data_IF_844778174644
#
_entry.id   IF_844778174644
#
_cell.length_a   1.000
_cell.length_b   1.000
_cell.length_c   1.000
_cell.angle_alpha   90.00
_cell.angle_beta   90.00
_cell.angle_gamma   90.00
#
_symmetry.space_group_name_H-M   'P 1'
#
loop_
_entity.id
_entity.type
_entity.pdbx_description
1 polymer ?
#
# COMPACT_ATOMS: atom_id res chain seq x y z
N UNK A 1 -7.15 3.75 1.38
CA UNK A 1 -7.96 2.33 0.71
C UNK A 1 -8.42 1.91 -0.21
N UNK A 2 -8.40 0.43 -0.38
CA UNK A 2 -8.80 0.11 -1.75
C UNK A 2 -7.98 -1.64 -1.76
N UNK A 3 -8.18 -2.06 -3.41
CA UNK A 3 -8.09 -3.55 -3.22
C UNK A 3 -6.37 -3.17 -3.37
N UNK A 4 -5.81 -4.57 -2.81
CA UNK A 4 -4.86 -4.96 -3.07
C UNK A 4 -3.90 -4.78 -4.50
N UNK A 5 -2.46 -4.52 -4.78
CA UNK A 5 -2.36 -4.27 -5.78
C UNK A 5 -2.43 -2.69 -6.47
N UNK A 6 -3.29 -2.20 -6.08
CA UNK A 6 -3.19 -0.91 -7.12
C UNK A 6 -2.19 0.23 -6.86
N UNK A 7 -1.18 0.48 -5.56
CA UNK A 7 -0.40 1.08 -5.92
C UNK A 7 -0.47 2.45 -4.15
N UNK A 8 -1.39 1.64 -3.73
CA UNK A 8 -1.50 2.85 -2.36
C UNK A 8 -0.16 3.29 -1.51
N UNK A 9 0.92 2.49 -1.07
CA UNK A 9 1.99 3.00 -0.75
C UNK A 9 3.07 3.72 -1.56
N UNK A 10 2.94 3.50 -2.89
CA UNK A 10 3.85 4.16 -4.26
C UNK A 10 3.21 5.21 -3.97
N UNK A 11 1.68 5.91 -3.51
CA UNK A 11 0.69 6.75 -3.95
C UNK A 11 1.62 7.55 -2.45
N UNK A 12 1.27 7.11 -1.71
CA UNK A 12 2.01 7.79 -0.24
C UNK A 12 3.36 8.43 -0.66
N UNK A 13 4.32 7.77 -1.12
CA UNK A 13 5.51 7.95 -1.39
C UNK A 13 5.90 9.03 -2.22
N UNK A 14 4.91 9.07 -3.46
CA UNK A 14 4.85 9.34 -4.09
C UNK A 14 4.65 11.43 -3.58
N UNK A 15 3.38 11.46 -2.82
CA UNK A 15 3.10 12.90 -2.20
C UNK A 15 3.76 13.15 -1.57
N UNK A 16 4.82 12.35 -0.50
CA UNK A 16 6.19 13.27 0.19
C UNK A 16 6.97 13.42 -0.69
N UNK A 17 7.21 12.51 -2.01
CA UNK A 17 8.55 13.22 -2.73
C UNK A 17 8.11 14.37 -3.64
N UNK A 18 6.63 14.54 -3.56
CA UNK A 18 6.37 15.79 -4.26
C UNK A 18 6.03 17.59 -3.40
N UNK A 19 5.80 16.65 -2.10
CA UNK A 19 5.95 17.37 -0.63
C UNK A 19 7.21 18.48 -0.27
N UNK A 20 8.41 17.63 -0.68
CA UNK A 20 9.98 17.22 -0.71
C UNK A 20 9.60 17.29 0.52
N UNK A 21 9.44 16.15 1.82
CA UNK A 21 8.72 15.93 3.19
C UNK A 21 9.66 14.36 3.25
N UNK A 22 10.48 14.29 4.66
CA UNK A 22 10.64 12.96 4.57
C UNK A 22 9.50 11.85 5.16
N UNK A 23 9.87 10.72 4.45
CA UNK A 23 8.76 9.36 4.59
C UNK A 23 8.72 8.34 5.70
N UNK A 24 8.60 7.79 6.35
CA UNK A 24 8.88 7.07 7.05
C UNK A 24 7.65 6.20 7.23
N UNK A 25 8.23 4.53 6.73
CA UNK A 25 6.91 3.87 6.52
C UNK A 25 7.48 2.97 7.30
N UNK A 26 6.41 2.42 7.92
CA UNK A 26 5.92 0.81 8.59
C UNK A 26 4.82 -0.06 8.57
N UNK A 27 5.36 -0.97 8.06
CA UNK A 27 3.81 -2.17 8.17
C UNK A 27 3.04 -2.32 9.50
N UNK A 28 2.08 -2.47 9.54
CA UNK A 28 0.89 -2.81 10.62
C UNK A 28 1.51 -4.12 10.99
N UNK A 29 2.14 -5.24 10.77
CA UNK A 29 2.44 -6.45 10.68
C UNK A 29 4.01 -6.49 11.90
N UNK A 30 4.57 -5.30 11.52
CA UNK A 30 5.46 -5.16 12.46
C UNK A 30 5.45 -4.57 13.66
N UNK A 31 3.92 -4.39 14.48
CA UNK A 31 3.79 -4.31 15.53
C UNK A 31 3.02 -5.45 16.30
N UNK A 32 2.60 -6.29 15.41
CA UNK A 32 2.46 -7.72 16.18
C UNK A 32 3.37 -8.84 16.18
N UNK A 33 3.88 -8.70 17.29
CA UNK A 33 5.28 -9.92 17.51
C UNK A 33 4.38 -10.34 18.68
N UNK A 34 5.23 -11.70 18.85
CA UNK A 34 4.96 -12.38 20.08
C UNK A 34 5.22 -12.06 21.06
N UNK A 35 6.05 -10.87 21.38
CA UNK A 35 6.30 -10.39 22.80
C UNK A 35 5.96 -8.96 23.11
N UNK A 36 4.65 -9.36 24.30
CA UNK A 36 4.34 -8.41 25.03
C UNK A 36 4.96 -6.97 25.03
N UNK A 37 4.23 -6.10 24.48
CA UNK A 37 4.45 -4.57 24.83
C UNK A 37 5.74 -3.88 23.58
N UNK A 38 6.55 -5.04 22.71
CA UNK A 38 7.00 -4.64 21.94
C UNK A 38 6.59 -3.71 20.97
N UNK A 39 5.32 -3.90 19.90
CA UNK A 39 4.60 -3.40 19.28
C UNK A 39 3.98 -2.19 20.08
N UNK A 40 3.55 -1.48 20.80
CA UNK A 40 3.51 -0.37 21.45
C UNK A 40 4.68 -0.13 21.87
N UNK A 41 5.84 -0.03 21.84
CA UNK A 41 7.21 0.59 21.93
C UNK A 41 7.47 1.11 20.45
N UNK A 42 7.32 0.03 19.47
CA UNK A 42 7.80 0.41 17.89
C UNK A 42 6.47 2.15 17.81
N UNK A 43 5.40 1.68 17.57
CA UNK A 43 4.40 2.83 17.93
C UNK A 43 4.71 4.05 18.70
N UNK A 44 5.22 3.91 19.81
CA UNK A 44 6.09 4.93 19.91
C UNK A 44 7.00 5.82 19.15
N UNK A 45 8.37 5.20 19.18
CA UNK A 45 9.47 5.15 18.32
C UNK A 45 9.06 5.78 16.82
N UNK A 46 8.11 5.41 16.31
CA UNK A 46 7.68 5.95 15.23
C UNK A 46 7.22 7.06 14.92
N UNK A 47 6.54 7.62 16.25
CA UNK A 47 5.68 8.87 16.31
C UNK A 47 6.64 10.03 16.93
N UNK A 48 7.47 9.33 17.92
CA UNK A 48 8.41 10.38 17.74
C UNK A 48 9.60 10.44 16.88
N UNK A 49 9.98 9.64 15.90
CA UNK A 49 10.78 10.09 14.99
C UNK A 49 10.14 10.82 14.01
N UNK A 50 8.73 10.92 14.15
CA UNK A 50 7.87 11.56 13.00
C UNK A 50 8.21 13.16 13.57
N UNK A 51 8.08 13.50 14.89
CA UNK A 51 8.26 14.97 15.84
C UNK A 51 9.22 15.41 15.65
N UNK A 52 10.54 14.50 15.46
CA UNK A 52 11.80 15.01 15.21
C UNK A 52 12.31 15.41 13.77
N UNK A 53 11.71 14.90 12.94
CA UNK A 53 11.68 15.46 12.00
C UNK A 53 10.54 15.99 10.74
N UNK A 54 9.60 16.96 11.86
CA UNK A 54 8.48 18.04 11.12
C UNK A 54 9.16 18.50 10.23
N UNK A 55 8.68 19.28 8.78
CA UNK A 55 7.50 18.47 8.36
C UNK A 55 8.17 16.73 7.82
N UNK A 56 6.86 15.96 7.98
CA UNK A 56 7.38 14.63 7.33
C UNK A 56 5.84 14.12 7.47
N UNK A 57 6.40 12.65 6.72
CA UNK A 57 4.92 11.95 6.43
C UNK A 57 5.13 10.88 7.67
N UNK A 58 4.53 10.10 7.58
CA UNK A 58 4.29 8.79 8.42
C UNK A 58 3.47 7.82 7.97
N UNK A 59 3.70 6.83 7.46
CA UNK A 59 3.13 6.07 6.96
C UNK A 59 3.07 4.31 7.66
N UNK A 60 1.71 3.94 7.48
CA UNK A 60 1.41 2.74 8.30
C UNK A 60 0.86 2.01 7.17
N UNK A 61 1.72 0.90 6.51
CA UNK A 61 0.81 0.17 5.44
C UNK A 61 0.03 -0.97 6.28
N UNK A 62 -0.83 -1.92 5.35
CA UNK A 62 -1.81 -2.77 6.30
C UNK A 62 -2.23 -2.37 7.92
N UNK A 63 -2.56 -1.40 8.12
CA UNK A 63 -3.17 -0.87 9.47
C UNK A 63 -4.10 -1.85 9.99
N UNK A 64 -4.57 -2.42 9.59
CA UNK A 64 -5.68 -3.49 9.33
C UNK A 64 -5.06 -4.87 10.11
N UNK A 65 -3.49 -5.15 10.16
CA UNK A 65 -2.89 -6.31 11.45
C UNK A 65 -3.44 -5.34 12.16
N UNK A 66 -3.25 -4.71 13.19
CA UNK A 66 -3.34 -3.60 14.00
C UNK A 66 -4.91 -3.42 14.29
N UNK A 67 -5.29 -2.56 13.75
CA UNK A 67 -6.56 -2.05 13.97
C UNK A 67 -7.47 -2.67 13.58
N UNK A 68 -7.80 -4.53 13.59
CA UNK A 68 -8.92 -4.82 13.62
C UNK A 68 -10.08 -4.60 14.61
N UNK A 69 -11.33 -5.44 14.37
CA UNK A 69 -12.07 -4.43 15.25
C UNK A 69 -11.89 -6.10 16.66
N UNK A 70 -12.30 -5.86 17.58
CA UNK A 70 -12.54 -6.35 18.81
C UNK A 70 -13.48 -7.44 18.77
N UNK A 71 -13.75 -8.49 17.95
CA UNK A 71 -14.26 -9.95 17.64
C UNK A 71 -13.79 -11.16 18.75
N UNK A 72 -14.73 -11.73 19.43
CA UNK A 72 -14.66 -13.11 19.78
C UNK A 72 -13.72 -13.82 19.33
N UNK A 73 -12.24 -13.79 19.77
CA UNK A 73 -10.81 -15.05 19.63
C UNK A 73 -10.60 -15.00 21.02
N UNK A 74 -10.49 -16.78 21.25
CA UNK A 74 -10.22 -16.90 22.33
C UNK A 74 -8.23 -17.67 22.55
N UNK A 75 -7.42 -16.67 22.39
CA UNK A 75 -6.35 -16.86 22.51
C UNK A 75 -5.20 -15.71 22.90
N UNK A 76 -3.40 -16.24 23.47
CA UNK A 76 -3.27 -14.82 24.01
C UNK A 76 -2.25 -13.98 22.93
N UNK A 77 -2.85 -13.65 21.42
CA UNK A 77 -1.94 -12.52 20.79
C UNK A 77 -3.13 -11.60 20.24
N UNK A 78 -4.37 -11.57 21.18
CA UNK A 78 -5.07 -10.64 21.05
C UNK A 78 -5.11 -9.29 22.26
N UNK A 79 -4.53 -9.68 23.09
CA UNK A 79 -3.89 -8.43 24.23
C UNK A 79 -3.21 -7.84 23.74
N UNK A 80 -2.17 -8.64 23.28
CA UNK A 80 -0.54 -7.36 22.76
C UNK A 80 -1.51 -6.65 21.15
N UNK A 81 -2.20 -7.08 20.22
CA UNK A 81 -2.76 -6.14 19.31
C UNK A 81 -3.90 -4.88 20.06
N UNK A 82 -4.49 -5.29 20.89
CA UNK A 82 -5.37 -4.40 21.69
C UNK A 82 -4.85 -3.34 22.62
N UNK A 83 -3.30 -4.01 22.93
CA UNK A 83 -2.46 -3.01 23.75
C UNK A 83 -1.33 -1.80 23.02
N UNK A 84 -1.62 -2.64 21.43
CA UNK A 84 -0.72 -1.78 20.44
C UNK A 84 -1.54 -0.82 19.90
N UNK A 85 -3.11 -1.10 19.55
CA UNK A 85 -4.11 -0.41 18.74
C UNK A 85 -4.46 0.78 20.06
N UNK A 86 -4.44 0.65 21.18
CA UNK A 86 -4.88 1.71 22.48
C UNK A 86 -3.39 2.32 22.24
N UNK A 87 -2.36 2.36 22.35
CA UNK A 87 -1.30 3.31 22.08
C UNK A 87 -1.36 3.37 21.08
N UNK A 88 -1.81 2.99 19.48
CA UNK A 88 -1.45 4.00 18.05
C UNK A 88 -2.73 4.82 18.35
N UNK A 89 -3.70 4.96 19.26
CA UNK A 89 -5.22 5.64 19.60
C UNK A 89 -4.50 6.97 20.22
N UNK A 90 -3.90 6.53 21.42
CA UNK A 90 -2.72 7.68 22.34
C UNK A 90 -1.94 8.48 21.86
N UNK A 91 -1.17 7.58 20.80
CA UNK A 91 -0.36 8.78 20.24
C UNK A 91 -1.16 9.84 19.06
N UNK A 92 -1.95 9.08 18.32
CA UNK A 92 -2.56 10.31 17.80
C UNK A 92 -3.55 10.69 18.16
N UNK A 93 -3.91 10.54 18.81
CA UNK A 93 -4.59 11.87 20.07
C UNK A 93 -4.07 12.79 21.23
N UNK A 94 -2.79 12.22 20.87
CA UNK A 94 -1.42 13.28 21.48
C UNK A 94 -1.14 14.06 20.43
N UNK A 95 -1.52 14.03 18.93
CA UNK A 95 -1.14 14.67 18.27
C UNK A 95 -1.54 16.38 17.68
N UNK A 96 -0.76 17.46 18.67
CA UNK A 96 -1.58 18.44 17.63
C UNK A 96 -1.57 18.59 16.77
N UNK A 97 -2.68 19.63 15.57
CA UNK A 97 -2.94 19.73 14.29
C UNK A 97 -1.87 20.63 14.21
N UNK A 98 -0.30 21.02 14.77
CA UNK A 98 0.71 21.96 14.59
C UNK A 98 1.60 21.39 14.05
N UNK A 99 1.68 20.29 14.80
CA UNK A 99 3.48 19.20 14.39
C UNK A 99 4.03 19.65 13.11
N UNK A 100 3.43 19.27 12.05
CA UNK A 100 3.71 19.68 10.61
C UNK A 100 4.20 17.60 10.73
N UNK A 101 3.38 17.10 11.05
CA UNK A 101 3.31 15.50 10.96
C UNK A 101 1.92 15.14 10.43
N UNK A 102 1.85 15.06 8.81
CA UNK A 102 0.83 13.76 8.16
C UNK A 102 0.60 12.32 8.59
N UNK A 103 -0.36 11.80 9.37
CA UNK A 103 -0.49 10.30 9.30
C UNK A 103 -0.91 9.73 8.12
N UNK A 104 -0.54 8.82 7.91
CA UNK A 104 -1.32 8.55 6.89
C UNK A 104 -1.46 6.41 6.50
N UNK A 105 -2.60 6.52 6.26
CA UNK A 105 -2.35 5.04 6.77
C UNK A 105 -2.84 4.04 5.24
N UNK A 106 -2.57 2.86 4.92
CA UNK A 106 -3.44 1.72 4.13
C UNK A 106 -3.66 0.49 4.24
N UNK A 107 -4.91 0.22 4.03
CA UNK A 107 -5.79 -0.68 4.40
C UNK A 107 -6.33 -1.60 2.92
N UNK A 108 -6.30 -3.00 2.65
CA UNK A 108 -6.82 -3.59 1.89
C UNK A 108 -8.34 -3.91 2.67
N UNK A 109 -8.64 -4.14 3.58
CA UNK A 109 -9.87 -4.56 4.09
C UNK A 109 -9.79 -3.39 5.26
N UNK A 110 -10.60 -2.42 4.96
CA UNK A 110 -11.68 -1.41 5.66
C UNK A 110 -12.63 -1.37 6.50
N UNK A 111 -13.56 -2.66 5.93
CA UNK A 111 -14.56 -3.59 6.58
C UNK A 111 -13.85 -4.08 8.45
N UNK A 112 -12.70 -4.32 8.51
CA UNK A 112 -12.23 -4.90 9.39
C UNK A 112 -11.53 -3.70 10.58
N UNK A 113 -11.66 -2.38 10.23
CA UNK A 113 -11.34 -1.30 10.93
C UNK A 113 -12.16 -1.20 12.20
N UNK A 114 -11.07 -0.92 13.65
CA UNK A 114 -11.98 -0.50 14.64
C UNK A 114 -12.47 1.20 14.53
N UNK A 115 -13.48 1.14 14.40
CA UNK A 115 -14.14 2.11 14.46
C UNK A 115 -13.96 3.83 15.01
N UNK A 116 -12.90 3.06 16.24
CA UNK A 116 -11.65 4.24 17.35
C UNK A 116 -11.31 4.69 16.23
N UNK A 117 -10.57 4.19 15.14
CA UNK A 117 -9.30 4.81 14.47
C UNK A 117 -9.89 5.68 13.60
N UNK A 118 -11.52 5.23 13.03
CA UNK A 118 -11.83 6.32 12.08
C UNK A 118 -12.76 7.54 12.38
N UNK A 119 -12.36 7.75 13.86
CA UNK A 119 -13.16 8.79 14.77
C UNK A 119 -12.14 10.56 14.34
N UNK A 120 -13.03 11.57 14.15
CA UNK A 120 -13.01 13.05 13.99
C UNK A 120 -11.63 13.27 14.96
N UNK A 121 -10.70 13.88 14.24
CA UNK A 121 -9.20 13.87 14.95
C UNK A 121 -8.42 12.78 14.74
N UNK A 122 -8.33 11.55 14.17
CA UNK A 122 -7.58 10.71 13.81
C UNK A 122 -7.58 10.16 12.44
N UNK A 123 -8.09 9.36 11.79
CA UNK A 123 -8.23 8.97 10.25
C UNK A 123 -9.63 9.71 9.37
N UNK A 124 -9.59 10.90 9.69
CA UNK A 124 -11.04 11.76 9.65
C UNK A 124 -10.65 11.88 8.03
N UNK A 125 -9.85 11.57 7.08
CA UNK A 125 -10.00 11.41 5.63
C UNK A 125 -10.32 10.32 5.14
N UNK A 126 -11.02 9.92 3.98
CA UNK A 126 -10.46 8.34 3.68
C UNK A 126 -10.52 8.47 2.44
N UNK A 127 -9.45 8.00 1.89
CA UNK A 127 -9.08 8.13 0.27
C UNK A 127 -9.38 6.62 -0.48
N UNK A 128 -10.25 6.73 -1.51
CA UNK A 128 -10.20 5.25 -2.16
C UNK A 128 -9.06 5.16 -3.49
N UNK A 129 -8.67 4.38 -3.57
CA UNK A 129 -7.86 4.00 -4.36
C UNK A 129 -8.48 2.99 -5.32
N UNK A 130 -9.31 3.20 -6.13
CA UNK A 130 -10.06 1.91 -7.14
C UNK A 130 -8.76 1.16 -8.03
N UNK A 131 -9.58 0.03 -8.61
CA UNK A 131 -8.52 -0.55 -9.59
C UNK A 131 -8.82 0.17 -11.08
N UNK A 132 -7.28 0.61 -11.83
CA UNK A 132 -6.97 1.51 -12.95
C UNK A 132 -8.53 1.05 -13.96
N UNK A 133 -8.75 2.49 -14.61
CA UNK A 133 -9.37 2.17 -16.01
C UNK A 133 -8.80 1.71 -17.09
N UNK A 134 -9.33 2.44 -18.50
CA UNK A 134 -8.52 1.31 -19.34
C UNK A 134 -7.20 2.45 -19.52
N UNK A 135 -7.81 3.93 -19.45
CA UNK A 135 -6.25 5.09 -19.38
C UNK A 135 -5.76 4.69 -18.78
N UNK A 136 -5.73 4.43 -17.24
CA UNK A 136 -5.07 4.05 -16.14
C UNK A 136 -3.72 2.78 -16.71
N UNK A 137 -4.13 1.62 -16.82
CA UNK A 137 -3.76 0.63 -17.33
C UNK A 137 -2.84 0.92 -18.29
N UNK A 138 -2.82 1.73 -19.32
CA UNK A 138 -2.18 1.79 -20.81
C UNK A 138 -0.93 2.55 -19.87
N UNK A 139 -1.48 3.76 -18.67
CA UNK A 139 0.02 4.32 -18.74
C UNK A 139 1.12 3.11 -17.70
N UNK A 140 -0.02 2.54 -16.68
CA UNK A 140 0.71 1.40 -16.47
C UNK A 140 1.71 1.04 -16.99
N UNK A 141 1.10 -0.16 -18.10
CA UNK A 141 1.57 -0.64 -18.75
C UNK A 141 2.94 0.01 -19.59
N UNK A 142 2.97 1.55 -20.17
CA UNK A 142 3.95 2.71 -20.55
C UNK A 142 4.83 2.58 -19.44
N UNK A 143 4.61 2.54 -18.12
CA UNK A 143 5.90 2.92 -17.58
C UNK A 143 6.55 0.99 -16.97
N UNK A 144 5.90 0.01 -17.00
CA UNK A 144 6.40 -1.21 -16.82
C UNK A 144 7.61 -1.75 -17.94
N UNK A 145 7.08 -1.14 -19.14
CA UNK A 145 7.38 -1.58 -21.00
C UNK A 145 8.77 -0.76 -20.78
N UNK A 146 8.98 0.43 -20.36
CA UNK A 146 10.12 1.46 -20.95
C UNK A 146 11.45 1.15 -20.71
N UNK A 147 11.52 0.01 -19.91
CA UNK A 147 12.90 -0.49 -20.29
C UNK A 147 13.36 -1.94 -20.74
N UNK A 148 12.52 -2.41 -21.34
CA UNK A 148 11.82 -3.52 -21.91
C UNK A 148 12.09 -3.71 -23.34
N UNK A 149 13.08 -4.07 -24.36
CA UNK A 149 12.64 -4.39 -25.85
C UNK A 149 11.40 -4.98 -26.37
N UNK A 150 10.67 -4.30 -26.84
CA UNK A 150 9.41 -4.72 -27.22
C UNK A 150 9.16 -4.91 -28.96
N UNK A 151 8.58 -5.82 -29.39
CA UNK A 151 8.39 -6.47 -30.49
C UNK A 151 7.69 -4.84 -31.35
N UNK A 152 7.43 -4.54 -32.37
CA UNK A 152 6.64 -3.52 -33.74
C UNK A 152 5.53 -4.20 -33.78
N UNK A 153 5.27 -5.49 -33.56
CA UNK A 153 3.54 -6.07 -33.40
C UNK A 153 2.96 -5.73 -31.93
N UNK A 154 3.51 -5.30 -30.56
CA UNK A 154 3.33 -5.16 -29.56
C UNK A 154 2.12 -3.53 -28.95
N UNK A 155 1.12 -3.88 -29.23
CA UNK A 155 0.32 -2.72 -29.11
C UNK A 155 -0.09 -2.55 -27.71
N UNK A 156 0.60 -1.56 -26.84
CA UNK A 156 0.27 -1.15 -25.08
C UNK A 156 -1.20 -1.11 -25.21
N UNK A 157 -2.13 -0.13 -26.22
CA UNK A 157 -3.86 0.12 -26.22
C UNK A 157 -4.42 -0.92 -26.18
N UNK A 158 -4.07 -1.77 -27.09
CA UNK A 158 -5.13 -3.18 -27.19
C UNK A 158 -4.74 -4.31 -25.91
N UNK A 159 -3.53 -4.40 -25.35
CA UNK A 159 -3.13 -4.80 -24.24
C UNK A 159 -3.80 -4.25 -22.31
N UNK A 160 -4.02 -3.10 -23.12
CA UNK A 160 -4.89 -2.13 -21.98
C UNK A 160 -6.49 -2.23 -21.80
N UNK A 161 -7.20 -2.62 -23.14
CA UNK A 161 -8.49 -3.07 -23.79
C UNK A 161 -8.09 -4.49 -22.72
N UNK A 162 -7.47 -5.34 -23.46
CA UNK A 162 -7.21 -7.08 -23.09
C UNK A 162 -7.40 -7.35 -21.39
N UNK A 163 -6.89 -6.16 -20.64
CA UNK A 163 -6.64 -6.32 -19.48
C UNK A 163 -7.75 -5.91 -18.00
N UNK A 164 -8.71 -6.26 -18.29
CA UNK A 164 -9.91 -5.67 -17.78
C UNK A 164 -9.70 -6.03 -16.36
N UNK A 165 -10.29 -5.62 -15.26
CA UNK A 165 -10.01 -5.72 -13.90
C UNK A 165 -8.53 -5.98 -13.05
N UNK A 166 -7.37 -5.72 -14.05
CA UNK A 166 -6.13 -5.87 -13.42
C UNK A 166 -5.84 -4.68 -13.00
N UNK A 167 -5.01 -5.03 -11.56
CA UNK A 167 -4.47 -4.00 -11.01
C UNK A 167 -2.86 -3.21 -11.35
N UNK A 168 -2.15 -2.58 -10.53
CA UNK A 168 -1.01 -2.33 -11.04
C UNK A 168 -0.21 -3.68 -10.82
N UNK A 169 -0.43 -4.21 -10.15
CA UNK A 169 0.65 -5.23 -8.95
C UNK A 169 0.41 -6.85 -10.29
N UNK A 170 -0.69 -6.95 -11.11
CA UNK A 170 -1.17 -7.72 -11.77
C UNK A 170 -0.54 -7.56 -13.59
N UNK A 171 -0.36 -6.34 -13.48
CA UNK A 171 0.43 -5.57 -14.72
C UNK A 171 1.78 -5.97 -14.88
N UNK A 172 2.19 -5.44 -13.83
CA UNK A 172 3.59 -5.60 -13.34
C UNK A 172 3.96 -7.17 -13.31
N UNK A 173 3.16 -8.11 -13.30
CA UNK A 173 3.49 -9.50 -13.12
C UNK A 173 3.45 -9.58 -14.62
N UNK A 174 2.04 -9.69 -15.27
CA UNK A 174 2.86 -9.63 -16.68
C UNK A 174 3.72 -9.19 -17.69
N UNK A 175 3.61 -7.92 -17.56
CA UNK A 175 4.81 -7.74 -17.92
C UNK A 175 6.53 -8.34 -17.84
N UNK A 176 6.30 -8.51 -16.24
CA UNK A 176 7.62 -9.45 -15.84
C UNK A 176 7.47 -10.84 -16.53
N UNK A 177 6.65 -11.62 -16.62
CA UNK A 177 6.18 -12.85 -17.05
C UNK A 177 6.86 -13.17 -18.68
N UNK A 178 5.51 -11.85 -19.28
CA UNK A 178 6.05 -12.03 -20.42
C UNK A 178 8.03 -11.82 -20.74
N UNK A 179 8.36 -10.80 -20.14
CA UNK A 179 10.18 -10.93 -20.51
C UNK A 179 10.81 -12.14 -19.83
N UNK A 180 10.17 -12.49 -18.92
CA UNK A 180 11.01 -14.20 -18.47
C UNK A 180 10.66 -15.17 -19.76
N UNK A 181 9.76 -15.27 -19.99
CA UNK A 181 9.41 -15.97 -21.39
C UNK A 181 9.68 -15.91 -22.88
N UNK A 182 9.81 -14.08 -23.03
CA UNK A 182 11.05 -13.96 -24.10
C UNK A 182 12.50 -14.04 -24.18
N UNK A 183 12.92 -13.98 -22.59
CA UNK A 183 14.06 -14.42 -22.62
C UNK A 183 14.34 -16.36 -22.17
N UNK A 184 13.62 -16.77 -22.36
CA UNK A 184 13.57 -18.72 -22.10
C UNK A 184 13.86 -18.62 -23.84
N UNK A 185 13.24 -18.31 -24.70
CA UNK A 185 13.36 -18.57 -26.21
C UNK A 185 14.55 -17.34 -27.08
N UNK A 186 15.44 -16.57 -26.20
CA UNK A 186 16.01 -15.71 -27.01
C UNK A 186 15.83 -14.86 -27.45
N UNK A 187 14.28 -14.41 -27.69
CA UNK A 187 13.38 -13.36 -28.51
C UNK A 187 13.05 -12.16 -27.92
N UNK A 188 12.49 -11.15 -28.48
CA UNK A 188 11.74 -10.06 -28.42
C UNK A 188 10.67 -10.35 -27.72
N UNK A 189 9.74 -9.48 -26.86
CA UNK A 189 8.91 -9.75 -25.81
C UNK A 189 7.86 -9.87 -27.22
N UNK A 190 7.24 -11.02 -27.59
CA UNK A 190 5.62 -10.50 -28.36
C UNK A 190 4.75 -10.90 -27.65
N UNK A 191 3.31 -10.35 -28.36
CA UNK A 191 2.04 -10.60 -27.60
C UNK A 191 2.19 -12.44 -27.87
N UNK A 192 1.14 -12.82 -26.87
CA UNK A 192 0.91 -14.21 -26.29
C UNK A 192 0.17 -14.76 -27.86
N UNK A 193 1.02 -16.01 -28.29
CA UNK A 193 0.88 -16.52 -29.70
C UNK A 193 -1.13 -17.41 -28.87
N UNK A 194 -1.82 -17.01 -30.27
CA UNK A 194 -2.97 -17.38 -30.58
C UNK A 194 -3.23 -18.73 -30.11
N UNK A 195 -3.76 -19.16 -29.17
CA UNK A 195 -4.23 -21.04 -29.21
C UNK A 195 -4.26 -22.00 -30.58
N UNK A 196 -4.34 -20.93 -31.29
CA UNK A 196 -4.77 -21.34 -32.51
C UNK A 196 -3.82 -21.80 -33.33
N UNK A 197 -2.59 -21.54 -33.34
CA UNK A 197 -1.44 -22.10 -33.73
C UNK A 197 -0.61 -22.87 -33.60
#
# INVERSE_FOLDING_TARGET
>A
MGPPGTGKTLLARAVAGEANVPFFSISGSDFVEMFVGVGASRVRDLFEQGKKNAPCIVFIDEIDAVGRHRGAGLGGGHDEREQTLNQLLVEMDGFESNEGVILVSATNRPDVLDPALLRPGRFDRRIVVNRPDVKGRDGILGVHTRKIPLSDDVDIHILARGTSGFCGADIANLVNEAALNAARYNCLLYTSPSPRD
#
